data_IF_909352648691
#
_entry.id   IF_909352648691
#
_cell.length_a   1.000
_cell.length_b   1.000
_cell.length_c   1.000
_cell.angle_alpha   90.00
_cell.angle_beta   90.00
_cell.angle_gamma   90.00
#
_symmetry.space_group_name_H-M   'P 1'
#
loop_
_entity.id
_entity.type
_entity.pdbx_description
1 polymer ?
#
# COMPACT_ATOMS: atom_id res chain seq x y z
N UNK A 1 0.14 14.51 -2.70
CA UNK A 1 0.51 12.92 -2.69
C UNK A 1 0.66 12.40 -1.27
N UNK A 2 -0.98 11.98 -0.64
CA UNK A 2 -0.80 11.45 0.60
C UNK A 2 0.73 10.88 1.02
N UNK A 3 1.32 11.09 1.97
CA UNK A 3 2.24 9.97 2.31
C UNK A 3 1.82 8.58 2.92
N UNK A 4 2.73 7.86 2.10
CA UNK A 4 2.09 5.91 2.20
C UNK A 4 2.79 5.79 3.56
N UNK A 5 2.15 6.22 4.70
CA UNK A 5 2.98 5.26 6.09
C UNK A 5 2.84 4.09 5.98
N UNK A 6 1.76 3.32 5.33
CA UNK A 6 2.00 1.44 5.74
C UNK A 6 3.62 0.89 4.93
N UNK A 7 3.98 1.85 4.46
CA UNK A 7 5.48 1.11 3.96
C UNK A 7 6.41 1.26 5.26
N UNK A 8 6.45 -0.02 5.54
CA UNK A 8 7.62 -0.37 6.46
C UNK A 8 9.24 -1.18 5.53
N UNK A 9 9.83 -0.97 6.76
CA UNK A 9 11.73 -1.47 6.08
C UNK A 9 11.29 -3.12 5.33
N UNK A 10 10.39 -3.83 5.83
CA UNK A 10 10.30 -5.11 5.30
C UNK A 10 8.90 -5.39 5.01
N UNK A 11 8.16 -4.77 5.48
CA UNK A 11 6.75 -5.48 4.60
C UNK A 11 5.64 -3.92 5.24
N UNK A 12 4.24 -4.14 4.63
CA UNK A 12 3.17 -3.28 4.62
C UNK A 12 2.56 -3.29 5.70
N UNK A 13 2.22 -2.27 6.57
CA UNK A 13 1.64 -2.49 7.38
C UNK A 13 0.83 -0.95 8.02
N UNK A 14 -0.33 -0.91 8.14
CA UNK A 14 -1.47 -0.04 8.69
C UNK A 14 -2.74 -0.14 9.03
N UNK A 15 -3.63 0.70 9.74
CA UNK A 15 -4.74 1.18 9.92
C UNK A 15 -5.28 0.95 8.65
N UNK A 16 -6.36 0.02 8.53
CA UNK A 16 -7.39 -0.23 7.92
C UNK A 16 -8.16 1.33 7.62
N UNK A 17 -8.59 1.15 6.37
CA UNK A 17 -9.30 2.58 5.95
C UNK A 17 -8.60 3.87 5.97
N UNK A 18 -7.79 3.74 6.84
CA UNK A 18 -6.97 4.99 6.87
C UNK A 18 -5.18 5.25 6.18
N UNK A 19 -4.52 4.37 6.05
CA UNK A 19 -3.46 3.94 6.23
C UNK A 19 -3.26 2.92 4.65
N UNK A 20 -3.88 1.68 5.07
CA UNK A 20 -3.88 1.24 3.95
C UNK A 20 -5.23 0.51 4.17
N UNK A 21 -5.88 0.86 2.42
CA UNK A 21 -7.14 0.81 2.02
C UNK A 21 -7.02 -0.04 0.44
N UNK A 22 -8.72 -0.30 -0.17
CA UNK A 22 -8.23 -1.36 -1.22
C UNK A 22 -7.43 -0.72 -2.52
N UNK A 23 -7.63 1.10 -2.67
CA UNK A 23 -6.95 1.27 -4.03
C UNK A 23 -5.71 1.39 -3.60
N UNK A 24 -4.74 1.34 -2.28
CA UNK A 24 -3.16 1.24 -2.02
C UNK A 24 -2.98 -0.28 -2.51
N UNK A 25 -3.91 -1.32 -2.22
CA UNK A 25 -3.48 -2.83 -2.28
C UNK A 25 -3.80 -3.36 -3.66
N UNK A 26 -4.71 -1.97 -4.34
CA UNK A 26 -5.21 -2.58 -6.28
C UNK A 26 -3.60 -2.59 -6.88
N UNK A 27 -3.50 -1.06 -6.60
CA UNK A 27 -1.79 -0.25 -6.94
C UNK A 27 -0.82 -1.26 -6.96
N UNK A 28 -0.50 -1.46 -5.75
CA UNK A 28 0.37 -2.30 -5.22
C UNK A 28 0.25 -3.94 -6.49
N UNK A 29 -0.75 -4.53 -6.21
CA UNK A 29 -1.17 -5.99 -7.03
C UNK A 29 -0.63 -5.01 -8.75
N UNK A 30 -1.28 -4.10 -9.26
CA UNK A 30 -1.04 -4.29 -10.85
C UNK A 30 0.74 -3.68 -10.90
N UNK A 31 1.35 -2.79 -10.02
CA UNK A 31 2.53 -2.76 -10.00
C UNK A 31 3.22 -3.84 -10.30
N UNK A 32 3.28 -5.11 -9.30
CA UNK A 32 3.84 -6.57 -9.54
C UNK A 32 3.09 -7.18 -10.35
N UNK A 33 2.35 -7.18 -10.90
CA UNK A 33 1.85 -8.11 -11.88
C UNK A 33 2.20 -7.77 -13.21
N UNK A 34 3.30 -6.33 -13.43
CA UNK A 34 3.72 -5.69 -14.62
C UNK A 34 5.32 -5.39 -14.43
N UNK A 35 5.65 -6.49 -13.36
CA UNK A 35 7.12 -6.26 -13.11
C UNK A 35 8.09 -7.54 -13.33
#
# INVERSE_FOLDING_TARGET
MSKLTCFKAYDIRGRLGEELNEDIALRIDELMANF
#
